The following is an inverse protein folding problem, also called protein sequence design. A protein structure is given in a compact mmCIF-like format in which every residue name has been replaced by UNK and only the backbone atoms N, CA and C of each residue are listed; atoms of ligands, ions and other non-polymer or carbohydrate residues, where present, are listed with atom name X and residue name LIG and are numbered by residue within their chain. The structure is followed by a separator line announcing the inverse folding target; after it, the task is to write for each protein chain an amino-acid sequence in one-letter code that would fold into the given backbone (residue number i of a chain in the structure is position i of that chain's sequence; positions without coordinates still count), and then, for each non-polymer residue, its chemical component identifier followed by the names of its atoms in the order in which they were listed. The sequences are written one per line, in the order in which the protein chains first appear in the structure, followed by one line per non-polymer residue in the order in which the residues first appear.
data_IF_622365628458
#
_entry.id   IF_622365628458
#
_cell.length_a   1.000
_cell.length_b   1.000
_cell.length_c   1.000
_cell.angle_alpha   90.00
_cell.angle_beta   90.00
_cell.angle_gamma   90.00
#
_symmetry.space_group_name_H-M   'P 1'
#
loop_
_entity.id
_entity.type
_entity.pdbx_description
1 polymer ?
#
# COMPACT_ATOMS: atom_id res chain seq x y z
N UNK A 1 18.94 19.76 19.32
CA UNK A 1 18.07 18.50 18.74
C UNK A 1 16.97 18.49 19.55
N UNK A 2 15.69 18.70 19.16
CA UNK A 2 14.65 18.50 20.33
C UNK A 2 14.45 16.90 20.53
N UNK A 3 14.61 16.51 22.22
CA UNK A 3 14.31 14.96 22.65
C UNK A 3 12.88 14.43 21.78
N UNK A 4 12.04 15.08 21.99
CA UNK A 4 10.42 14.82 21.13
C UNK A 4 10.33 15.49 20.26
N UNK A 5 9.65 15.08 19.01
CA UNK A 5 9.20 15.91 17.45
C UNK A 5 7.76 14.81 17.15
N UNK A 6 7.00 16.09 16.61
CA UNK A 6 5.91 15.53 16.15
C UNK A 6 6.09 15.01 14.68
N UNK A 7 4.94 14.23 14.38
CA UNK A 7 5.03 13.99 12.83
C UNK A 7 5.27 14.76 11.57
N UNK A 8 4.73 16.06 11.96
CA UNK A 8 4.71 17.25 11.54
C UNK A 8 5.58 17.97 10.93
N UNK A 9 6.31 18.09 12.60
CA UNK A 9 7.85 18.51 12.42
C UNK A 9 8.83 18.15 11.59
N UNK A 10 8.29 16.42 11.57
CA UNK A 10 9.36 15.44 11.24
C UNK A 10 9.30 15.85 9.53
N UNK A 11 8.04 15.95 8.62
CA UNK A 11 7.34 16.39 7.48
C UNK A 11 8.20 17.73 7.11
N UNK A 12 8.31 18.53 8.07
CA UNK A 12 8.35 19.94 7.80
C UNK A 12 10.25 20.40 7.39
N UNK A 13 10.61 19.22 8.48
CA UNK A 13 12.22 19.56 8.44
C UNK A 13 13.29 18.21 7.36
N UNK A 14 11.91 17.47 6.83
CA UNK A 14 12.71 17.28 5.57
C UNK A 14 13.23 17.32 4.38
N UNK A 15 12.83 18.80 4.28
CA UNK A 15 13.24 19.73 3.55
C UNK A 15 15.03 20.01 3.78
N UNK A 16 15.78 19.62 4.80
CA UNK A 16 16.60 20.42 5.35
C UNK A 16 18.04 19.59 6.06
N UNK A 17 17.11 17.95 5.93
CA UNK A 17 18.19 17.06 6.38
C UNK A 17 17.12 15.50 6.59
N UNK A 18 17.88 14.30 6.12
CA UNK A 18 17.30 13.52 5.72
C UNK A 18 16.48 12.68 7.21
N UNK A 19 15.35 12.38 7.30
CA UNK A 19 14.81 11.77 8.82
C UNK A 19 14.25 10.43 8.27
N UNK A 20 15.00 9.05 9.04
CA UNK A 20 14.59 7.55 8.86
C UNK A 20 13.70 7.27 10.27
N UNK A 21 12.31 6.34 9.97
CA UNK A 21 11.62 6.25 10.88
C UNK A 21 12.00 5.11 11.38
N UNK A 22 11.92 4.90 12.69
CA UNK A 22 12.64 3.47 13.25
C UNK A 22 11.32 3.29 14.18
N UNK A 23 10.22 2.02 14.15
CA UNK A 23 9.35 1.21 14.32
C UNK A 23 10.20 0.72 15.71
N UNK A 24 10.30 0.43 16.73
CA UNK A 24 10.47 0.33 17.96
C UNK A 24 9.83 -1.41 18.66
N UNK A 25 8.34 -1.43 17.94
CA UNK A 25 7.15 -2.38 17.92
C UNK A 25 7.51 -3.56 17.70
N UNK A 26 6.76 -4.66 18.00
CA UNK A 26 7.17 -5.91 17.78
C UNK A 26 6.68 -6.23 16.17
N UNK A 27 7.49 -6.97 15.63
CA UNK A 27 7.73 -7.44 14.16
C UNK A 27 5.88 -7.39 13.61
N UNK A 28 5.28 -7.86 14.57
CA UNK A 28 3.72 -8.40 13.93
C UNK A 28 2.97 -7.25 14.04
N UNK A 29 3.08 -5.93 15.01
CA UNK A 29 2.91 -4.49 15.23
C UNK A 29 3.03 -3.83 13.84
N UNK A 30 4.35 -3.96 13.58
CA UNK A 30 4.96 -3.30 12.44
C UNK A 30 4.39 -4.15 11.18
N UNK A 31 4.34 -5.71 10.88
CA UNK A 31 3.77 -5.72 9.60
C UNK A 31 2.32 -5.70 9.29
N UNK A 32 1.32 -5.27 10.52
CA UNK A 32 0.23 -4.71 10.41
C UNK A 32 -0.23 -3.63 9.85
N UNK A 33 0.52 -2.69 10.19
CA UNK A 33 0.44 -1.28 10.35
C UNK A 33 1.56 -0.66 10.69
N UNK A 34 2.66 0.41 10.00
CA UNK A 34 3.44 1.55 9.93
C UNK A 34 3.90 2.70 9.52
N UNK A 35 4.24 3.33 9.91
CA UNK A 35 4.98 4.78 9.34
C UNK A 35 5.17 3.83 7.90
N UNK A 36 4.95 4.43 6.67
CA UNK A 36 5.61 4.41 5.28
C UNK A 36 7.17 4.29 5.39
N UNK A 37 8.07 3.42 4.88
CA UNK A 37 9.39 3.44 4.49
C UNK A 37 9.53 3.29 6.39
N UNK A 38 9.12 3.08 7.16
CA UNK A 38 9.27 3.35 8.44
C UNK A 38 10.87 1.56 8.49
N UNK A 39 11.75 1.78 9.28
CA UNK A 39 13.02 0.22 9.82
C UNK A 39 11.52 -0.17 11.16
N UNK A 40 12.13 -1.40 11.12
CA UNK A 40 11.48 -2.19 12.45
C UNK A 40 13.09 -2.69 12.76
N UNK A 41 13.41 -2.07 13.86
CA UNK A 41 14.09 -2.57 15.12
C UNK A 41 13.23 -2.74 16.67
N UNK A 42 12.82 -3.61 16.61
CA UNK A 42 12.20 -4.37 18.00
C UNK A 42 12.71 -4.16 19.76
N UNK A 43 12.28 -3.43 20.08
CA UNK A 43 12.56 -3.77 21.36
C UNK A 43 12.60 -5.09 21.71
N UNK A 44 11.17 -5.66 21.57
CA UNK A 44 10.90 -6.92 22.11
C UNK A 44 10.32 -7.77 20.86
N UNK A 45 10.71 -9.13 20.94
CA UNK A 45 9.70 -9.88 19.73
C UNK A 45 8.37 -9.88 20.39
N UNK A 46 7.74 -10.60 18.94
CA UNK A 46 6.00 -11.27 19.52
C UNK A 46 5.73 -12.00 20.62
N UNK A 47 6.26 -12.50 20.96
CA UNK A 47 6.62 -13.36 22.24
C UNK A 47 6.28 -13.11 23.52
N UNK A 48 7.73 -12.13 23.36
CA UNK A 48 8.37 -11.45 24.61
C UNK A 48 7.18 -9.93 25.05
N UNK A 49 6.55 -9.54 23.82
CA UNK A 49 5.61 -8.35 23.87
C UNK A 49 4.40 -8.85 24.88
N UNK A 50 3.90 -10.10 23.85
CA UNK A 50 2.66 -10.72 25.16
C UNK A 50 2.96 -10.96 26.36
N UNK A 51 3.88 -11.73 26.65
CA UNK A 51 4.19 -11.92 28.46
C UNK A 51 4.47 -11.10 29.03
N UNK A 52 5.02 -9.73 28.78
CA UNK A 52 4.88 -8.41 29.27
C UNK A 52 3.51 -8.04 29.03
N UNK A 53 3.17 -8.26 28.17
CA UNK A 53 1.94 -7.69 27.78
C UNK A 53 0.41 -8.40 29.02
N UNK A 54 0.56 -9.85 29.24
CA UNK A 54 0.01 -10.55 30.46
C UNK A 54 0.71 -10.11 31.51
N UNK A 55 2.21 -9.71 32.13
CA UNK A 55 1.90 -9.59 33.83
C UNK A 55 1.81 -7.96 34.00
N UNK A 56 1.72 -7.26 32.95
CA UNK A 56 1.39 -5.59 33.17
C UNK A 56 0.00 -6.06 33.36
N UNK A 57 -1.00 -6.65 32.78
CA UNK A 57 -2.31 -6.56 33.08
C UNK A 57 -2.57 -7.43 34.22
N UNK A 58 -2.06 -8.19 34.62
CA UNK A 58 -1.87 -9.00 36.17
C UNK A 58 -1.21 -7.76 37.26
N UNK A 59 -1.12 -6.60 37.22
CA UNK A 59 -0.40 -5.91 37.80
C UNK A 59 1.19 -6.02 38.53
N UNK A 60 1.88 -7.02 37.83
CA UNK A 60 2.95 -7.86 37.95
C UNK A 60 4.34 -6.68 36.82
N UNK A 61 4.10 -5.46 37.63
CA UNK A 61 5.20 -4.25 36.86
C UNK A 61 6.17 -4.59 36.63
N UNK A 62 7.13 -4.85 37.90
CA UNK A 62 8.62 -5.19 38.22
C UNK A 62 8.70 -6.30 37.39
N UNK A 63 7.87 -7.13 37.87
CA UNK A 63 8.66 -8.65 36.70
C UNK A 63 8.36 -8.54 35.35
N UNK A 64 7.60 -7.93 34.73
CA UNK A 64 7.39 -7.29 33.77
C UNK A 64 8.42 -6.65 32.92
N UNK A 65 8.78 -5.43 33.56
CA UNK A 65 10.46 -4.51 33.41
C UNK A 65 11.50 -5.35 33.40
N UNK A 66 11.58 -6.38 34.52
CA UNK A 66 12.86 -7.37 34.81
C UNK A 66 13.04 -8.11 33.64
N UNK A 67 11.94 -9.08 33.21
CA UNK A 67 12.08 -9.77 32.14
C UNK A 67 12.17 -8.99 30.77
N UNK A 68 11.43 -7.44 30.31
CA UNK A 68 12.38 -6.74 29.43
C UNK A 68 13.31 -6.28 29.44
N UNK A 69 14.12 -6.05 30.46
CA UNK A 69 15.34 -6.15 30.91
C UNK A 69 16.53 -6.90 30.19
N UNK A 70 15.98 -8.14 30.73
CA UNK A 70 16.81 -9.74 30.04
C UNK A 70 16.49 -9.53 28.68
N UNK A 71 15.46 -9.54 28.01
CA UNK A 71 15.25 -9.39 27.03
C UNK A 71 15.81 -8.66 26.07
N UNK A 72 15.99 -7.37 26.01
CA UNK A 72 16.40 -6.61 25.81
C UNK A 72 18.39 -6.55 25.84
N UNK A 73 18.51 -6.82 26.86
CA UNK A 73 20.02 -6.21 27.18
C UNK A 73 20.93 -8.12 25.81
N UNK A 74 20.46 -8.62 25.88
CA UNK A 74 20.87 -9.65 25.30
C UNK A 74 21.29 -9.39 23.63
N UNK A 75 20.45 -8.34 23.20
CA UNK A 75 19.80 -7.89 21.77
C UNK A 75 20.75 -6.27 21.47
N UNK A 76 21.21 -5.53 22.47
CA UNK A 76 21.45 -4.30 22.46
C UNK A 76 23.04 -4.15 21.45
N UNK A 77 23.85 -4.91 21.61
CA UNK A 77 25.01 -5.00 20.52
C UNK A 77 24.23 -4.80 18.99
N UNK A 78 23.63 -5.92 18.71
CA UNK A 78 23.18 -6.00 17.07
C UNK A 78 21.96 -4.69 17.16
N UNK A 79 21.26 -4.62 17.76
CA UNK A 79 20.33 -3.09 17.50
C UNK A 79 20.81 -1.83 17.40
N UNK A 80 22.12 -2.06 18.36
CA UNK A 80 23.08 -0.93 17.85
C UNK A 80 23.65 -0.54 16.68
N UNK A 81 24.07 -1.71 16.86
CA UNK A 81 24.88 -1.53 14.99
C UNK A 81 24.01 -1.50 14.11
N UNK A 82 22.80 -1.83 14.09
CA UNK A 82 21.76 -1.77 12.85
C UNK A 82 21.41 -0.12 12.94
N UNK A 83 21.24 0.59 14.18
CA UNK A 83 21.19 1.92 14.30
C UNK A 83 22.27 3.12 13.47
N UNK A 84 23.19 2.21 13.95
CA UNK A 84 24.50 3.06 13.32
C UNK A 84 24.58 2.45 11.56
N UNK A 85 24.30 1.44 11.16
CA UNK A 85 24.04 1.42 9.80
C UNK A 85 22.88 2.21 9.16
N UNK A 86 21.61 2.64 9.57
CA UNK A 86 21.26 3.02 9.23
C UNK A 86 21.15 4.58 9.04
N UNK A 87 21.64 5.19 10.15
CA UNK A 87 22.91 6.58 9.82
C UNK A 87 23.61 6.71 9.18
N UNK A 88 23.90 5.85 8.13
CA UNK A 88 25.11 6.13 6.92
C UNK A 88 23.97 6.78 5.80
N UNK A 89 22.33 6.24 5.93
CA UNK A 89 21.90 6.60 4.99
C UNK A 89 20.99 7.66 5.39
N UNK A 90 20.75 8.17 6.88
CA UNK A 90 19.96 9.33 7.09
C UNK A 90 20.34 10.13 8.55
N UNK A 91 20.45 11.41 8.05
CA UNK A 91 20.66 12.31 9.23
C UNK A 91 20.45 12.20 10.64
N UNK A 92 19.38 11.77 11.11
CA UNK A 92 18.65 11.86 11.84
C UNK A 92 17.48 10.53 11.91
N UNK A 93 17.58 9.78 13.02
CA UNK A 93 16.46 8.65 12.88
C UNK A 93 15.29 8.91 14.11
N UNK A 94 13.99 9.15 13.88
CA UNK A 94 12.97 9.39 14.62
C UNK A 94 12.36 8.41 15.21
N UNK A 95 12.93 7.94 16.10
CA UNK A 95 12.08 6.80 17.12
C UNK A 95 10.73 6.82 17.34
N UNK A 96 9.37 5.74 17.26
CA UNK A 96 8.45 5.30 17.47
C UNK A 96 8.15 4.05 18.62
N UNK A 97 7.12 4.10 19.33
CA UNK A 97 6.21 2.93 19.68
C UNK A 97 4.67 3.21 19.10
N UNK A 98 3.90 2.40 19.99
CA UNK A 98 2.72 2.75 19.78
C UNK A 98 1.65 4.08 20.38
N UNK A 99 2.43 4.60 21.22
CA UNK A 99 1.86 5.75 21.61
C UNK A 99 3.21 6.43 22.68
N UNK A 100 4.64 6.28 21.99
CA UNK A 100 5.72 7.27 23.01
C UNK A 100 6.16 6.96 23.88
N UNK A 101 5.72 5.62 24.43
CA UNK A 101 6.20 5.32 25.81
C UNK A 101 7.59 4.84 25.85
N UNK A 102 7.53 3.87 27.32
CA UNK A 102 8.33 3.39 27.73
C UNK A 102 9.46 2.58 27.10
N UNK A 103 9.00 1.84 26.08
CA UNK A 103 9.72 1.37 24.81
C UNK A 103 10.58 1.97 23.97
N UNK A 104 9.77 3.18 23.32
CA UNK A 104 11.00 4.18 22.66
C UNK A 104 11.55 4.90 23.35
N UNK A 105 11.06 5.39 24.55
CA UNK A 105 12.09 5.96 25.83
C UNK A 105 12.89 5.49 26.54
N UNK A 106 13.34 3.97 26.41
CA UNK A 106 14.48 3.73 26.80
C UNK A 106 15.74 3.96 25.71
N UNK A 107 14.91 3.03 24.52
CA UNK A 107 16.01 2.77 23.53
C UNK A 107 16.32 4.41 23.04
N UNK A 108 15.68 5.19 22.89
CA UNK A 108 15.91 6.67 22.92
C UNK A 108 17.22 6.89 23.76
N UNK A 109 16.81 7.13 25.12
CA UNK A 109 17.70 7.45 26.46
C UNK A 109 19.16 6.52 26.31
N UNK A 110 19.14 5.64 26.07
CA UNK A 110 20.30 4.72 25.63
C UNK A 110 21.08 4.85 24.18
N UNK A 111 20.58 5.43 22.90
CA UNK A 111 21.21 5.70 22.03
C UNK A 111 21.76 7.32 22.11
N UNK A 112 20.64 8.22 22.34
CA UNK A 112 20.90 9.34 23.12
C UNK A 112 22.70 9.56 23.90
N UNK A 113 22.52 8.96 24.81
CA UNK A 113 23.59 9.01 25.42
C UNK A 113 25.09 8.51 25.00
N UNK A 114 24.34 7.57 24.03
CA UNK A 114 25.93 7.34 23.01
C UNK A 114 26.18 8.00 22.02
N UNK A 115 25.20 9.35 21.44
CA UNK A 115 25.57 10.38 21.05
C UNK A 115 25.20 10.07 19.65
N UNK A 116 24.53 9.32 19.68
CA UNK A 116 23.60 9.15 17.78
C UNK A 116 22.50 10.19 17.88
N UNK A 117 22.48 10.71 16.55
CA UNK A 117 21.30 11.47 16.34
C UNK A 117 20.00 10.96 16.38
N UNK A 118 19.67 11.28 17.17
CA UNK A 118 18.29 10.24 17.47
C UNK A 118 17.01 11.37 18.02
N UNK A 119 16.05 11.31 17.29
CA UNK A 119 14.62 12.12 18.47
C UNK A 119 13.15 10.90 18.09
N UNK A 120 12.41 11.40 18.62
CA UNK A 120 11.04 10.54 19.29
C UNK A 120 10.07 11.07 18.73
N UNK A 121 9.11 9.90 18.20
CA UNK A 121 7.96 10.82 17.71
C UNK A 121 7.15 10.92 19.11
N UNK A 122 6.38 12.07 18.93
CA UNK A 122 5.45 12.65 20.12
C UNK A 122 4.09 11.88 19.84
N UNK A 123 4.01 11.17 20.98
CA UNK A 123 2.61 10.18 20.88
C UNK A 123 2.64 8.99 20.14
N UNK A 124 4.18 8.64 19.66
CA UNK A 124 4.17 7.28 18.41
C UNK A 124 3.16 7.33 17.57
N UNK A 125 2.79 5.81 17.06
CA UNK A 125 2.05 5.75 15.82
C UNK A 125 0.72 5.80 16.21
N UNK A 126 -0.01 6.03 17.18
CA UNK A 126 -1.05 6.84 17.63
C UNK A 126 -1.44 8.29 17.25
N UNK A 127 -0.37 8.74 17.57
CA UNK A 127 -0.27 10.18 17.38
C UNK A 127 0.13 10.05 15.64
N UNK A 128 0.73 9.68 14.86
CA UNK A 128 0.95 9.77 13.26
C UNK A 128 -0.62 9.09 12.74
N UNK A 129 -1.01 8.17 13.40
CA UNK A 129 -2.58 7.41 12.67
C UNK A 129 -3.96 8.82 13.09
N UNK A 130 -3.36 9.69 14.04
CA UNK A 130 -4.70 10.57 14.49
C UNK A 130 -4.24 12.02 13.09
N UNK A 131 -3.14 11.96 13.33
CA UNK A 131 -2.80 13.32 11.69
C UNK A 131 -3.24 12.93 10.61
N UNK A 132 -2.58 11.44 10.13
CA UNK A 132 -3.01 10.80 8.42
C UNK A 132 -4.63 10.70 8.33
N UNK A 133 -5.11 10.47 9.42
CA UNK A 133 -7.32 10.78 9.66
C UNK A 133 -7.71 11.92 9.18
N UNK A 134 -7.18 12.89 9.92
CA UNK A 134 -7.36 14.47 9.89
C UNK A 134 -6.93 15.28 8.58
N UNK A 135 -6.25 14.74 7.70
CA UNK A 135 -5.08 15.46 6.74
C UNK A 135 -5.69 14.70 5.64
N UNK A 136 -5.52 13.65 5.49
CA UNK A 136 -5.94 12.97 4.59
C UNK A 136 -7.50 13.16 3.79
N UNK A 137 -8.18 13.68 4.14
CA UNK A 137 -9.21 14.04 3.63
C UNK A 137 -9.48 15.78 2.78
N UNK A 138 -8.44 16.25 3.43
CA UNK A 138 -8.24 17.68 2.91
C UNK A 138 -7.37 17.16 1.89
N UNK A 139 -6.60 16.51 1.59
CA UNK A 139 -5.19 15.85 0.54
C UNK A 139 -6.36 15.47 -0.72
N UNK A 140 -7.32 15.02 -0.55
CA UNK A 140 -7.68 14.13 -1.65
C UNK A 140 -8.76 15.03 -2.10
N UNK A 141 -9.55 15.99 -1.29
CA UNK A 141 -10.47 17.15 -2.03
C UNK A 141 -9.97 18.40 -2.45
N UNK A 142 -8.61 18.74 -2.31
CA UNK A 142 -7.79 19.56 -3.05
C UNK A 142 -7.63 19.83 -4.53
N UNK A 143 -7.37 18.56 -4.88
CA UNK A 143 -7.09 17.84 -6.46
C UNK A 143 -8.27 17.20 -7.21
N UNK A 144 -7.95 17.06 -8.52
CA UNK A 144 -9.23 17.06 -9.47
C UNK A 144 -8.91 15.50 -10.00
N UNK A 145 -9.37 14.29 -10.17
CA UNK A 145 -8.93 12.88 -10.53
C UNK A 145 -9.68 12.91 -12.07
N UNK A 146 -8.85 12.38 -12.79
CA UNK A 146 -9.14 11.37 -13.87
C UNK A 146 -8.88 9.80 -13.58
N UNK A 147 -9.91 9.29 -13.63
CA UNK A 147 -10.16 7.81 -13.26
C UNK A 147 -9.95 7.06 -15.18
N UNK A 148 -9.37 6.23 -14.78
CA UNK A 148 -9.43 5.08 -15.64
C UNK A 148 -10.56 3.93 -15.72
N UNK A 149 -11.21 3.68 -16.53
CA UNK A 149 -12.28 2.72 -16.37
C UNK A 149 -11.81 1.62 -17.50
N UNK A 150 -12.03 0.26 -17.29
CA UNK A 150 -11.63 -0.48 -18.36
C UNK A 150 -11.67 -1.88 -17.80
N UNK A 151 -12.09 -2.64 -18.78
CA UNK A 151 -12.22 -4.30 -18.64
C UNK A 151 -10.73 -4.69 -17.75
N UNK A 152 -11.12 -6.59 -17.20
CA UNK A 152 -9.99 -6.61 -16.47
C UNK A 152 -8.79 -7.40 -17.41
N UNK A 153 -7.43 -6.87 -17.81
CA UNK A 153 -6.20 -6.86 -18.28
C UNK A 153 -6.20 -5.81 -19.56
N UNK A 154 -7.02 -4.61 -18.97
CA UNK A 154 -6.65 -3.47 -19.89
C UNK A 154 -5.40 -2.89 -20.36
N UNK A 155 -4.50 -2.76 -18.99
CA UNK A 155 -3.35 -2.47 -18.76
C UNK A 155 -3.43 -0.94 -18.02
N UNK A 156 -4.57 -0.86 -17.34
CA UNK A 156 -4.72 0.50 -16.43
C UNK A 156 -3.42 0.73 -15.67
N UNK A 157 -2.59 -0.44 -15.09
CA UNK A 157 -1.94 -0.49 -14.03
C UNK A 157 -0.57 0.21 -14.63
N UNK A 158 -0.30 0.14 -15.78
CA UNK A 158 1.14 -0.07 -16.77
C UNK A 158 0.82 1.30 -17.26
N UNK A 159 -0.50 1.77 -17.73
CA UNK A 159 -0.24 3.07 -17.97
C UNK A 159 -0.29 3.94 -16.73
N UNK A 160 -0.58 3.73 -15.44
CA UNK A 160 -0.98 4.43 -14.52
C UNK A 160 0.93 4.33 -14.27
N UNK A 161 1.81 3.53 -14.47
CA UNK A 161 2.88 3.85 -14.08
C UNK A 161 3.81 4.26 -15.49
N UNK A 162 3.45 4.13 -16.53
CA UNK A 162 3.63 5.05 -17.80
C UNK A 162 3.44 6.65 -17.16
N UNK A 163 2.23 7.12 -16.89
CA UNK A 163 1.90 8.70 -16.59
C UNK A 163 2.66 9.34 -15.48
N UNK A 164 3.12 7.99 -14.57
CA UNK A 164 4.01 8.44 -13.47
C UNK A 164 5.51 8.70 -13.81
N UNK A 165 5.58 7.93 -15.10
CA UNK A 165 7.12 8.42 -15.29
C UNK A 165 7.04 9.71 -16.71
N UNK A 166 6.15 10.08 -16.87
CA UNK A 166 5.73 10.84 -17.90
C UNK A 166 5.51 12.43 -16.89
N UNK A 167 5.47 12.57 -15.40
CA UNK A 167 5.84 13.10 -14.43
C UNK A 167 4.19 13.61 -14.11
N UNK A 168 3.16 12.76 -14.32
CA UNK A 168 1.84 13.04 -13.68
C UNK A 168 1.94 12.33 -12.46
N UNK A 169 0.51 13.44 -12.15
CA UNK A 169 0.71 12.55 -10.10
C UNK A 169 -0.74 11.45 -10.61
N UNK A 170 -0.10 10.42 -10.06
CA UNK A 170 -0.91 8.83 -9.80
C UNK A 170 -1.40 8.80 -8.43
N UNK A 171 -2.51 8.15 -8.41
CA UNK A 171 -2.94 7.42 -7.08
C UNK A 171 -3.33 6.02 -7.48
N UNK A 172 -1.92 4.90 -7.57
CA UNK A 172 -2.47 3.31 -7.58
C UNK A 172 -2.72 2.88 -6.18
N UNK A 173 -4.04 2.48 -6.45
CA UNK A 173 -5.10 2.42 -5.05
C UNK A 173 -4.97 0.85 -5.32
N UNK A 174 -4.42 0.22 -5.83
CA UNK A 174 -4.14 -1.43 -5.87
C UNK A 174 -2.58 -1.99 -5.08
N UNK A 175 -1.80 -0.41 -5.76
CA UNK A 175 -0.44 -0.63 -4.30
C UNK A 175 -0.59 -0.11 -3.44
N UNK A 176 -1.56 0.71 -2.92
CA UNK A 176 -1.63 1.56 -1.89
C UNK A 176 -2.93 -0.27 -1.10
N UNK A 177 -3.25 -0.40 -1.04
CA UNK A 177 -3.87 -1.80 -0.97
C UNK A 177 -3.28 -3.02 -0.73
N UNK A 178 -2.25 -3.10 -1.47
CA UNK A 178 -1.17 -3.95 -1.28
C UNK A 178 -2.31 -5.12 -2.45
N UNK A 179 -2.78 -5.07 -3.51
CA UNK A 179 -4.45 -6.29 -4.30
C UNK A 179 -4.71 -5.22 -5.06
N UNK A 180 -5.05 -6.68 -6.29
CA UNK A 180 -5.32 -6.40 -7.41
C UNK A 180 -6.78 -5.92 -8.01
N UNK A 181 -7.51 -5.70 -6.74
CA UNK A 181 -8.94 -4.97 -7.46
C UNK A 181 -10.11 -6.28 -7.61
N UNK A 182 -9.48 -7.47 -7.43
CA UNK A 182 -9.93 -8.84 -8.32
C UNK A 182 -10.25 -10.30 -7.24
N UNK A 183 -11.63 -11.12 -7.65
CA UNK A 183 -11.27 -12.17 -6.65
C UNK A 183 -10.11 -12.87 -5.96
N UNK A 184 -9.37 -12.98 -7.42
CA UNK A 184 -8.06 -13.20 -7.86
C UNK A 184 -6.71 -12.46 -7.09
N UNK A 185 -7.03 -11.25 -6.58
CA UNK A 185 -6.38 -10.14 -6.62
C UNK A 185 -5.06 -10.56 -5.34
N UNK A 186 -4.99 -10.84 -4.68
CA UNK A 186 -4.03 -11.65 -3.97
C UNK A 186 -2.69 -12.35 -4.61
N UNK A 187 -3.11 -12.74 -5.74
CA UNK A 187 -2.27 -13.80 -6.25
C UNK A 187 -0.59 -12.86 -6.15
N UNK A 188 0.28 -13.87 -6.13
CA UNK A 188 1.88 -12.82 -5.98
C UNK A 188 2.05 -11.89 -5.51
N UNK A 189 1.68 -11.43 -4.52
CA UNK A 189 1.62 -10.50 -3.77
C UNK A 189 1.99 -10.84 -2.52
N UNK A 190 2.34 -9.98 -1.21
CA UNK A 190 2.38 -10.42 0.28
C UNK A 190 1.03 -10.24 1.30
N UNK A 191 0.82 -10.21 1.92
CA UNK A 191 -0.34 -10.23 3.03
C UNK A 191 -0.99 -8.99 2.32
N UNK A 192 -2.42 -8.53 1.99
CA UNK A 192 -3.07 -7.30 1.74
C UNK A 192 -2.88 -6.13 2.73
N UNK A 193 -2.79 -4.68 2.54
CA UNK A 193 -2.87 -4.15 3.69
C UNK A 193 -3.59 -4.04 4.36
N UNK A 194 -3.42 -3.68 5.84
CA UNK A 194 -4.54 -3.61 6.61
C UNK A 194 -5.30 -2.27 6.19
N UNK A 195 -6.73 -1.93 6.70
CA UNK A 195 -7.21 -0.53 6.57
C UNK A 195 -6.23 0.47 7.09
N UNK A 196 -5.40 0.14 8.09
CA UNK A 196 -4.86 1.50 8.87
C UNK A 196 -3.64 1.70 7.51
N UNK A 197 -2.84 0.52 6.98
CA UNK A 197 -1.64 0.59 6.32
C UNK A 197 -2.55 1.18 4.67
N UNK A 198 -3.36 0.53 4.41
CA UNK A 198 -3.54 1.63 3.22
C UNK A 198 -3.87 2.97 3.36
N UNK A 199 -4.82 3.32 4.13
CA UNK A 199 -4.72 4.93 4.79
C UNK A 199 -3.19 5.39 4.46
N UNK A 200 -2.43 4.96 5.39
CA UNK A 200 -0.91 5.62 5.08
C UNK A 200 -0.78 6.04 3.97
N UNK A 201 -0.91 5.01 3.07
CA UNK A 201 -0.05 4.44 1.94
C UNK A 201 -0.95 5.70 0.53
N UNK A 202 -2.10 5.96 1.15
CA UNK A 202 -2.88 6.99 0.52
C UNK A 202 -2.47 8.10 0.73
N UNK A 203 -2.09 8.34 2.58
CA UNK A 203 -1.62 9.67 2.46
C UNK A 203 -0.10 10.24 2.00
N UNK A 204 0.39 8.99 2.17
CA UNK A 204 1.81 8.92 1.65
C UNK A 204 2.12 9.34 -0.01
N UNK A 205 1.53 8.73 -1.05
CA UNK A 205 0.98 9.07 -2.16
C UNK A 205 0.26 10.41 -2.23
N UNK A 206 -0.30 11.14 -1.59
CA UNK A 206 -1.04 12.62 -1.86
C UNK A 206 -0.07 13.52 -0.99
N UNK A 207 0.90 12.89 -0.18
CA UNK A 207 1.22 14.12 0.59
C UNK A 207 2.08 15.45 -0.54
N UNK A 208 2.41 15.10 -1.71
CA UNK A 208 3.10 16.34 -2.39
C UNK A 208 2.15 16.89 -3.78
N UNK A 209 1.07 16.35 -3.48
CA UNK A 209 -0.03 17.35 -4.14
C UNK A 209 -0.50 18.65 -4.16
N UNK A 210 -0.61 19.68 -4.72
CA UNK A 210 -1.30 20.90 -4.67
C UNK A 210 -2.53 21.03 -5.26
N UNK A 211 -3.17 22.35 -4.52
CA UNK A 211 -4.65 22.36 -4.77
C UNK A 211 -4.65 22.85 -6.25
N UNK A 212 -5.83 22.02 -6.90
CA UNK A 212 -5.85 21.97 -8.59
C UNK A 212 -4.84 20.97 -9.29
N UNK A 213 -4.07 20.47 -8.58
CA UNK A 213 -3.44 19.05 -9.63
C UNK A 213 -4.40 18.02 -9.95
N UNK A 214 -3.97 17.98 -10.90
CA UNK A 214 -4.69 16.32 -11.86
C UNK A 214 -4.17 15.16 -11.51
N UNK A 215 -4.65 14.23 -11.07
CA UNK A 215 -4.02 12.75 -10.30
C UNK A 215 -4.98 11.88 -11.19
N UNK A 216 -4.32 11.01 -11.63
CA UNK A 216 -4.51 10.08 -12.65
C UNK A 216 -4.80 8.79 -11.65
N UNK A 217 -5.75 7.90 -11.58
CA UNK A 217 -6.38 6.82 -10.33
C UNK A 217 -6.80 5.87 -11.34
N UNK A 218 -6.81 4.51 -10.94
CA UNK A 218 -7.73 3.29 -11.36
C UNK A 218 -9.33 3.53 -10.93
N UNK A 219 -10.34 2.99 -11.69
CA UNK A 219 -11.40 3.17 -11.26
C UNK A 219 -11.87 1.67 -10.64
N UNK A 220 -11.75 1.88 -9.65
CA UNK A 220 -11.59 0.50 -8.69
C UNK A 220 -13.30 0.57 -7.88
N UNK A 221 -13.92 -0.50 -6.74
CA UNK A 221 -14.58 -0.52 -6.06
C UNK A 221 -14.41 0.25 -4.77
N UNK A 222 -15.67 0.54 -4.06
CA UNK A 222 -15.22 1.54 -2.85
C UNK A 222 -14.10 0.26 -2.33
N UNK A 223 -14.21 -0.57 -2.35
CA UNK A 223 -13.89 -1.43 -1.37
C UNK A 223 -12.64 -2.55 -2.26
N UNK A 224 -10.90 -2.73 -1.91
CA UNK A 224 -10.31 -3.60 -2.64
C UNK A 224 -9.69 -4.17 -1.38
N UNK A 225 -10.17 -5.74 -2.03
CA UNK A 225 -9.93 -6.86 -0.65
C UNK A 225 -10.71 -6.54 0.16
N UNK A 226 -9.63 -6.24 1.30
CA UNK A 226 -10.55 -5.81 2.92
C UNK A 226 -10.17 -4.68 3.30
N UNK A 227 -9.42 -3.77 2.14
CA UNK A 227 -9.54 -2.13 2.46
C UNK A 227 -10.61 -1.54 1.93
N UNK A 228 -11.00 -0.37 3.00
CA UNK A 228 -12.49 0.32 2.59
C UNK A 228 -11.70 1.66 2.17
N UNK A 229 -11.78 2.16 0.63
CA UNK A 229 -11.79 3.89 -0.04
C UNK A 229 -12.59 4.20 1.20
N UNK A 230 -11.53 5.72 1.52
CA UNK A 230 -12.58 6.45 2.38
C UNK A 230 -13.49 7.35 1.68
N UNK A 231 -14.91 7.68 2.33
CA UNK A 231 -15.50 8.33 1.48
C UNK A 231 -14.84 9.82 0.75
N UNK A 232 -14.07 10.75 1.41
CA UNK A 232 -14.28 11.96 0.62
C UNK A 232 -13.25 11.64 -0.63
N UNK A 233 -12.09 10.63 -0.55
CA UNK A 233 -11.73 9.86 -2.50
C UNK A 233 -12.40 9.12 -2.85
N UNK A 234 -13.38 8.30 -2.67
CA UNK A 234 -14.18 7.61 -3.06
C UNK A 234 -15.41 8.85 -3.96
N UNK A 235 -15.65 9.50 -3.22
CA UNK A 235 -16.35 10.48 -3.55
C UNK A 235 -15.55 11.60 -4.90
N UNK A 236 -14.66 11.74 -4.44
CA UNK A 236 -13.99 12.65 -5.89
C UNK A 236 -13.30 12.16 -7.06
N UNK A 237 -13.32 10.63 -6.73
CA UNK A 237 -13.06 9.42 -7.96
C UNK A 237 -14.24 9.49 -8.69
N UNK A 238 -15.45 9.59 -8.20
CA UNK A 238 -16.78 9.34 -8.61
C UNK A 238 -17.07 10.46 -9.57
N UNK A 239 -16.61 11.88 -8.85
CA UNK A 239 -17.21 12.82 -9.26
C UNK A 239 -16.11 13.24 -10.48
N UNK A 240 -14.72 13.06 -10.73
CA UNK A 240 -13.88 13.15 -11.47
C UNK A 240 -14.06 12.94 -13.14
N UNK A 241 -13.14 13.43 -13.70
CA UNK A 241 -13.93 12.70 -15.17
C UNK A 241 -13.31 11.41 -15.21
N UNK A 242 -13.77 11.01 -16.73
CA UNK A 242 -13.71 9.36 -16.18
C UNK A 242 -13.40 9.09 -18.03
N UNK A 243 -11.90 8.48 -18.01
CA UNK A 243 -11.57 7.61 -19.49
C UNK A 243 -12.18 5.90 -19.54
N UNK A 244 -12.51 5.83 -20.78
CA UNK A 244 -12.27 4.34 -20.80
C UNK A 244 -11.25 4.04 -21.34
N UNK A 245 -10.18 2.75 -21.43
CA UNK A 245 -9.57 1.94 -21.46
C UNK A 245 -10.00 0.67 -22.44
N UNK A 246 -9.75 0.59 -23.39
CA UNK A 246 -10.06 -0.11 -24.62
C UNK A 246 -9.18 -1.20 -24.69
N UNK A 247 -9.34 -2.27 -24.56
CA UNK A 247 -8.33 -3.38 -25.25
C UNK A 247 -9.10 -4.75 -25.86
N UNK A 248 -7.95 -5.16 -26.57
CA UNK A 248 -9.08 -6.32 -27.42
C UNK A 248 -8.61 -7.54 -26.62
N UNK A 249 -8.96 -8.32 -26.57
CA UNK A 249 -9.42 -9.92 -25.58
C UNK A 249 -7.96 -10.45 -26.33
N UNK A 250 -6.95 -10.82 -26.98
CA UNK A 250 -5.77 -11.21 -27.08
C UNK A 250 -4.55 -10.14 -26.63
N UNK A 251 -4.70 -8.78 -26.36
CA UNK A 251 -4.21 -7.92 -25.19
C UNK A 251 -4.75 -8.23 -23.99
N UNK A 252 -5.55 -8.12 -23.96
CA UNK A 252 -6.40 -8.59 -22.11
C UNK A 252 -5.58 -10.03 -21.56
N UNK A 253 -5.39 -11.34 -22.22
CA UNK A 253 -5.22 -12.09 -22.17
C UNK A 253 -3.54 -12.19 -21.91
N UNK A 254 -3.02 -11.46 -22.85
CA UNK A 254 -1.20 -11.70 -22.44
C UNK A 254 -1.20 -10.49 -21.16
N UNK A 255 -1.58 -9.72 -21.03
CA UNK A 255 -1.68 -8.56 -19.88
C UNK A 255 -1.67 -9.77 -18.29
N UNK A 256 -2.95 -10.53 -18.43
CA UNK A 256 -3.23 -11.31 -17.54
C UNK A 256 -2.05 -12.33 -17.47
N UNK A 257 -1.66 -13.00 -18.31
CA UNK A 257 -0.54 -13.45 -18.26
C UNK A 257 1.18 -13.83 -17.59
N UNK A 258 1.21 -12.29 -18.03
CA UNK A 258 2.65 -11.68 -17.69
C UNK A 258 2.08 -11.36 -16.28
N UNK A 259 1.01 -10.67 -15.83
CA UNK A 259 0.94 -10.31 -14.11
C UNK A 259 0.60 -11.42 -13.31
N UNK A 260 0.33 -12.69 -13.63
CA UNK A 260 -0.26 -13.43 -12.82
C UNK A 260 0.54 -15.13 -13.21
N UNK A 261 0.74 -15.13 -14.35
CA UNK A 261 1.46 -17.02 -14.72
C UNK A 261 3.24 -16.46 -14.65
N UNK A 262 3.17 -15.33 -15.43
CA UNK A 262 4.82 -15.21 -15.36
C UNK A 262 5.69 -14.96 -13.76
N UNK A 263 4.87 -14.38 -13.10
CA UNK A 263 5.24 -13.90 -11.72
C UNK A 263 4.97 -14.67 -10.52
N UNK A 264 3.92 -16.09 -10.62
CA UNK A 264 3.56 -16.49 -9.79
C UNK A 264 3.38 -17.91 -10.37
N UNK A 265 3.94 -19.33 -9.23
CA UNK A 265 3.90 -20.79 -8.92
C UNK A 265 2.37 -21.30 -9.72
N UNK A 266 2.75 -21.99 -10.39
CA UNK A 266 1.51 -22.68 -11.15
C UNK A 266 0.60 -22.83 -10.24
N UNK A 267 1.26 -23.82 -8.85
CA UNK A 267 0.09 -24.46 -8.05
C UNK A 267 -0.05 -23.41 -7.39
N UNK A 268 0.32 -22.44 -7.04
CA UNK A 268 -0.60 -20.95 -6.40
C UNK A 268 -1.86 -20.75 -6.96
N UNK A 269 -1.46 -20.98 -8.78
CA UNK A 269 -2.90 -20.11 -9.75
C UNK A 269 -3.68 -21.39 -9.17
N UNK A 270 -3.70 -22.63 -8.97
CA UNK A 270 -4.57 -23.81 -9.32
C UNK A 270 -5.37 -23.78 -8.13
N UNK A 271 -4.63 -23.44 -6.61
CA UNK A 271 -5.08 -23.37 -5.19
C UNK A 271 -5.99 -22.43 -5.10
N UNK A 272 -5.68 -21.47 -5.77
CA UNK A 272 -6.67 -19.61 -5.67
C UNK A 272 -8.14 -20.18 -6.66
N UNK A 273 -7.75 -20.68 -7.57
CA UNK A 273 -8.82 -21.30 -8.93
C UNK A 273 -10.02 -22.64 -7.98
N UNK A 274 -9.64 -22.93 -6.95
CA UNK A 274 -10.20 -23.81 -6.00
C UNK A 274 -11.45 -22.63 -5.05
N UNK A 275 -10.90 -22.04 -4.85
CA UNK A 275 -12.04 -20.90 -4.23
C UNK A 275 -12.92 -20.38 -5.29
N UNK A 276 -13.10 -20.44 -6.43
CA UNK A 276 -13.83 -20.30 -7.43
C UNK A 276 -14.92 -20.70 -7.34
N UNK A 277 -14.60 -22.20 -6.58
CA UNK A 277 -16.05 -23.63 -6.79
C UNK A 277 -17.32 -22.92 -6.44
N UNK A 278 -16.76 -21.60 -4.98
CA UNK A 278 -18.19 -20.82 -4.68
C UNK A 278 -18.94 -20.03 -5.73
N UNK A 279 -18.41 -19.54 -6.44
CA UNK A 279 -19.27 -18.66 -7.59
C UNK A 279 -19.47 -19.15 -9.14
N UNK A 280 -18.45 -20.03 -9.33
CA UNK A 280 -18.45 -21.15 -11.05
C UNK A 280 -18.96 -22.65 -10.26
N UNK A 281 -19.10 -23.31 -10.90
CA UNK A 281 -19.43 -25.08 -11.52
C UNK A 281 -18.12 -25.57 -11.29
N UNK A 282 -18.15 -26.21 -10.46
CA UNK A 282 -16.89 -27.40 -9.87
C UNK A 282 -16.11 -27.87 -11.57
N UNK A 283 -17.02 -28.37 -12.15
CA UNK A 283 -16.62 -29.28 -13.18
C UNK A 283 -15.45 -28.34 -14.14
N UNK A 284 -16.21 -26.64 -14.25
CA UNK A 284 -15.63 -26.17 -15.43
C UNK A 284 -13.76 -25.86 -14.42
N UNK A 285 -14.21 -25.71 -12.67
CA UNK A 285 -13.06 -25.29 -12.09
C UNK A 285 -11.65 -25.90 -12.41
N UNK A 286 -12.46 -27.56 -11.92
CA UNK A 286 -11.53 -28.70 -12.11
C UNK A 286 -11.22 -29.01 -13.53
N UNK A 287 -11.61 -28.63 -14.63
CA UNK A 287 -10.94 -28.51 -16.14
C UNK A 287 -10.09 -27.44 -15.86
N UNK A 288 -10.30 -26.24 -15.55
CA UNK A 288 -9.23 -24.94 -15.65
C UNK A 288 -8.24 -25.28 -14.75
N UNK A 289 -7.89 -26.02 -13.76
CA UNK A 289 -6.61 -26.48 -12.67
C UNK A 289 -6.30 -27.57 -13.66
N UNK A 290 -6.67 -28.29 -14.65
CA UNK A 290 -6.18 -29.25 -15.65
C UNK A 290 -5.31 -28.95 -16.44
N UNK A 291 -6.14 -27.58 -17.34
CA UNK A 291 -5.43 -26.54 -18.44
C UNK A 291 -4.07 -25.92 -17.65
N UNK A 292 -4.69 -25.65 -16.19
CA UNK A 292 -3.09 -25.41 -15.89
C UNK A 292 -1.94 -25.75 -16.04
N UNK A 293 -2.44 -27.10 -15.41
CA UNK A 293 -0.70 -28.04 -15.21
C UNK A 293 -0.34 -28.51 -16.66
N UNK A 294 -1.51 -28.64 -17.42
CA UNK A 294 -1.09 -28.68 -19.27
C UNK A 294 -0.25 -27.37 -19.25
N UNK A 295 -0.19 -26.59 -18.91
CA UNK A 295 0.69 -25.21 -19.68
C UNK A 295 -0.30 -24.64 -20.52
N UNK A 296 -1.98 -24.54 -20.63
CA UNK A 296 -2.50 -23.86 -21.12
C UNK A 296 -3.32 -22.71 -20.72
N UNK A 297 -2.62 -22.08 -19.90
CA UNK A 297 -2.67 -20.95 -18.95
C UNK A 297 -3.75 -19.64 -19.74
N UNK A 298 -3.15 -19.28 -20.89
CA UNK A 298 -4.11 -18.23 -21.63
C UNK A 298 -5.77 -19.04 -21.95
N UNK A 299 -5.52 -19.69 -22.09
CA UNK A 299 -7.04 -20.73 -22.53
C UNK A 299 -7.61 -20.43 -21.29
N UNK A 300 -7.36 -20.71 -19.93
CA UNK A 300 -7.95 -20.27 -18.74
C UNK A 300 -8.04 -19.15 -18.51
N UNK A 301 -7.42 -18.05 -18.48
CA UNK A 301 -7.84 -16.64 -18.99
C UNK A 301 -8.93 -16.07 -19.35
N UNK A 302 -9.04 -16.48 -20.92
CA UNK A 302 -9.63 -16.16 -21.86
C UNK A 302 -10.71 -16.44 -21.20
N UNK A 303 -11.11 -17.54 -20.74
CA UNK A 303 -12.62 -18.38 -20.00
C UNK A 303 -12.76 -17.62 -19.37
N UNK A 304 -12.18 -17.10 -18.07
CA UNK A 304 -12.45 -16.44 -17.02
C UNK A 304 -12.51 -15.05 -17.12
N UNK A 305 -11.88 -14.52 -18.28
CA UNK A 305 -11.97 -12.74 -18.84
C UNK A 305 -13.77 -13.06 -19.27
N UNK A 306 -13.88 -13.89 -20.35
CA UNK A 306 -15.31 -13.74 -21.28
C UNK A 306 -16.68 -14.37 -20.36
N UNK A 307 -16.06 -15.45 -19.50
CA UNK A 307 -17.39 -16.00 -18.56
C UNK A 307 -17.93 -15.54 -17.41
N UNK A 308 -17.06 -14.83 -16.50
CA UNK A 308 -16.78 -14.49 -15.23
C UNK A 308 -16.91 -12.68 -15.25
N UNK A 309 -15.59 -12.12 -15.74
CA UNK A 309 -15.13 -10.89 -15.34
C UNK A 309 -16.08 -10.25 -16.46
N UNK A 310 -15.65 -10.08 -17.86
CA UNK A 310 -16.91 -8.71 -18.69
C UNK A 310 -18.29 -8.91 -18.61
N UNK A 311 -19.11 -10.06 -17.97
CA UNK A 311 -20.61 -9.43 -17.90
C UNK A 311 -21.01 -8.93 -16.33
N UNK A 312 -19.53 -9.08 -15.57
CA UNK A 312 -19.74 -7.88 -14.25
C UNK A 312 -19.36 -6.54 -14.55
N UNK A 313 -18.60 -6.53 -15.54
CA UNK A 313 -18.53 -4.76 -15.65
C UNK A 313 -19.76 -4.19 -16.13
N UNK A 314 -20.81 -4.58 -17.09
CA UNK A 314 -22.09 -4.52 -17.49
C UNK A 314 -22.85 -4.05 -17.15
N UNK A 315 -22.95 -3.68 -15.47
CA UNK A 315 -24.40 -3.18 -14.72
C UNK A 315 -23.75 -1.50 -14.50
N UNK A 316 -23.17 -1.04 -15.11
CA UNK A 316 -22.80 0.81 -14.42
C UNK A 316 -23.01 1.65 -15.82
N UNK A 317 -23.56 2.11 -16.41
CA UNK A 317 -23.59 3.18 -17.44
C UNK A 317 -22.75 4.08 -16.85
N UNK A 318 -21.63 4.45 -17.54
CA UNK A 318 -20.84 6.04 -16.70
C UNK A 318 -20.69 6.56 -18.34
N UNK A 319 -20.66 8.12 -18.51
CA UNK A 319 -20.22 8.49 -19.36
C UNK A 319 -18.54 8.69 -19.29
N UNK A 320 -18.25 8.57 -20.10
CA UNK A 320 -16.82 8.50 -20.18
C UNK A 320 -16.82 10.02 -21.31
N UNK A 321 -15.53 10.71 -20.55
CA UNK A 321 -15.29 11.61 -21.17
C UNK A 321 -14.49 11.59 -22.65
N UNK A 322 -13.71 10.61 -22.39
CA UNK A 322 -13.01 10.18 -23.74
C UNK A 322 -12.71 8.35 -23.43
N UNK A 323 -12.33 7.73 -24.76
CA UNK A 323 -11.80 6.49 -25.06
C UNK A 323 -10.79 6.40 -25.48
N UNK A 324 -9.62 5.42 -24.98
CA UNK A 324 -8.41 5.14 -25.53
C UNK A 324 -8.50 3.40 -25.82
N UNK A 325 -7.62 3.04 -26.99
CA UNK A 325 -7.64 1.89 -27.28
C UNK A 325 -6.09 1.94 -26.94
N UNK A 326 -5.97 0.66 -26.00
CA UNK A 326 -4.12 0.56 -25.43
C UNK A 326 -4.34 -1.27 -25.96
N UNK A 327 -3.33 -0.57 -27.15
CA UNK A 327 -1.85 -1.54 -27.66
C UNK A 327 -0.62 -1.83 -26.69
N UNK A 328 -0.20 -0.40 -26.28
CA UNK A 328 1.17 0.23 -25.78
C UNK A 328 0.64 1.08 -24.63
N UNK A 329 1.13 0.71 -23.60
CA UNK A 329 0.70 1.44 -21.95
C UNK A 329 1.70 2.74 -22.09
N UNK A 330 2.79 3.24 -23.16
CA UNK A 330 3.64 4.54 -23.16
C UNK A 330 2.97 5.24 -23.64
N UNK A 331 2.49 4.73 -24.84
CA UNK A 331 2.11 5.67 -26.28
C UNK A 331 0.42 5.81 -25.77
N UNK A 332 -0.51 5.12 -24.96
CA UNK A 332 -1.58 5.31 -24.41
C UNK A 332 -1.60 6.70 -23.36
N UNK A 333 -0.78 6.11 -22.43
CA UNK A 333 0.31 7.27 -21.03
C UNK A 333 -0.02 8.50 -21.90
N UNK A 334 0.69 8.65 -23.32
CA UNK A 334 1.26 9.71 -23.67
C UNK A 334 0.31 10.53 -24.21
N UNK A 335 -0.78 9.66 -24.75
CA UNK A 335 -1.97 10.35 -25.35
C UNK A 335 -3.10 10.79 -24.43
N UNK A 336 -3.12 10.11 -23.77
CA UNK A 336 -4.00 10.67 -22.22
C UNK A 336 -3.18 12.12 -21.72
N UNK A 337 -2.06 12.19 -21.42
CA UNK A 337 -1.62 13.14 -20.67
C UNK A 337 -1.75 14.58 -21.81
N UNK A 338 -1.75 14.15 -22.93
CA UNK A 338 -1.61 15.23 -24.10
C UNK A 338 -3.35 15.68 -24.81
N UNK A 339 -4.38 14.72 -24.25
CA UNK A 339 -5.72 14.88 -24.17
C UNK A 339 -6.21 15.81 -23.25
N UNK A 340 -5.45 15.43 -21.25
CA UNK A 340 -5.72 15.73 -20.37
C UNK A 340 -5.03 17.30 -20.18
N UNK A 341 -3.89 17.48 -21.25
CA UNK A 341 -3.55 19.28 -21.41
C UNK A 341 -4.65 20.10 -21.88
N UNK A 342 -5.10 19.51 -23.13
CA UNK A 342 -5.68 20.13 -24.18
C UNK A 342 -7.10 20.37 -23.67
N UNK A 343 -7.33 19.83 -22.91
CA UNK A 343 -8.78 20.24 -21.62
C UNK A 343 -8.55 21.10 -20.58
N UNK A 344 -7.72 21.25 -20.24
CA UNK A 344 -7.29 22.83 -19.07
C UNK A 344 -7.16 23.51 -19.92
N UNK A 345 -7.00 24.07 -21.33
CA UNK A 345 -6.77 25.37 -22.22
C UNK A 345 -7.92 25.86 -22.54
N UNK A 346 -9.18 25.12 -22.45
CA UNK A 346 -10.96 25.63 -22.77
C UNK A 346 -11.04 25.98 -21.50
#
# INVERSE_FOLDING_TARGET
MKPTITYEEVLASSKKKTIGFVDVRSPKEYQLSTIPGAVNIPVMDDQAREVIGKMYKAGQIDDAKQYGVTWASARLPEMYARYRQLLNEYDELALFCSRGGMRSDTIFSLLKALGLPVSRIKGGYKAYRHYVLEHLAEQVTRVQFVTLYGLSGSGKTDILAELSKLGANVLDLEACANHRGSLLGSIGLTAPHSQKMFESMLFDASRNWQTGDVVFTEGESRRIGQAVMPQPLYEQIQNGQKIFIDAALPYRVNQIYHDYVEATDVTELINTLSYMGKVMNQDRVAKMQQQLKDGEAKSVIETLLVSYYDPKYSYRKKTYAKTFTNQNAQETAAAILAWQQSAVRL
#
